data_IF_582332949549
#
_entry.id   IF_582332949549
#
_cell.length_a   1.000
_cell.length_b   1.000
_cell.length_c   1.000
_cell.angle_alpha   90.00
_cell.angle_beta   90.00
_cell.angle_gamma   90.00
#
_symmetry.space_group_name_H-M   'P 1'
#
loop_
_entity.id
_entity.type
_entity.pdbx_description
1 polymer ?
#
# COMPACT_ATOMS: atom_id res chain seq x y z
N UNK A 1 11.26 21.65 10.74
CA UNK A 1 11.55 20.45 10.74
C UNK A 1 10.59 19.94 10.80
N UNK A 2 10.17 18.73 9.69
CA UNK A 2 9.06 17.90 9.16
C UNK A 2 9.48 16.39 7.94
N UNK A 3 10.32 16.86 7.03
CA UNK A 3 10.60 15.71 6.37
C UNK A 3 10.77 14.53 7.06
N UNK A 4 11.78 14.64 8.29
CA UNK A 4 12.09 13.49 8.97
C UNK A 4 11.54 12.92 9.85
N UNK A 5 10.17 13.38 10.22
CA UNK A 5 9.34 12.09 10.48
C UNK A 5 8.46 10.97 9.47
N UNK A 6 8.66 11.81 8.84
CA UNK A 6 8.14 11.05 7.29
C UNK A 6 8.99 10.34 6.90
N UNK A 7 10.20 10.34 6.88
CA UNK A 7 11.28 9.70 6.33
C UNK A 7 11.37 8.62 7.00
N UNK A 8 11.62 8.84 8.42
CA UNK A 8 11.66 7.56 9.33
C UNK A 8 10.32 6.84 9.33
N UNK A 9 9.65 6.96 9.21
CA UNK A 9 7.88 6.67 8.96
C UNK A 9 8.17 5.80 7.79
N UNK A 10 8.55 6.14 6.48
CA UNK A 10 8.69 4.96 5.09
C UNK A 10 10.04 4.42 5.52
N UNK A 11 11.10 4.39 5.76
CA UNK A 11 11.95 3.01 6.41
C UNK A 11 11.31 2.61 7.03
N UNK A 12 11.08 2.51 7.90
CA UNK A 12 9.72 1.72 9.40
C UNK A 12 9.32 0.95 8.49
N UNK A 13 8.70 1.55 7.57
CA UNK A 13 7.79 0.77 6.24
C UNK A 13 7.78 -0.16 5.57
N UNK A 14 9.59 0.52 4.48
CA UNK A 14 9.99 -0.64 3.90
C UNK A 14 10.95 -1.45 4.70
N UNK A 15 10.93 -1.33 5.58
CA UNK A 15 12.04 -2.16 6.65
C UNK A 15 10.86 -3.76 6.80
N UNK A 16 9.66 -3.16 7.16
CA UNK A 16 8.28 -4.31 7.58
C UNK A 16 7.77 -5.04 6.16
N UNK A 17 7.77 -4.20 4.99
CA UNK A 17 7.38 -4.78 3.85
C UNK A 17 8.59 -5.55 3.42
N UNK A 18 9.82 -5.52 3.58
CA UNK A 18 11.09 -6.14 3.37
C UNK A 18 10.95 -7.60 4.09
N UNK A 19 11.07 -7.49 4.94
CA UNK A 19 10.58 -8.67 6.19
C UNK A 19 9.49 -9.39 5.90
N UNK A 20 8.77 -9.23 4.61
CA UNK A 20 7.44 -10.19 4.20
C UNK A 20 8.09 -11.13 2.94
N UNK A 21 9.78 -10.58 2.74
CA UNK A 21 10.53 -11.75 1.88
C UNK A 21 9.15 -11.75 0.13
N UNK A 22 8.98 -10.57 -0.30
CA UNK A 22 8.19 -11.08 -1.32
C UNK A 22 8.67 -11.61 -2.60
N UNK A 23 8.32 -12.07 -3.58
CA UNK A 23 8.82 -12.25 -4.77
C UNK A 23 8.55 -11.40 -5.25
N UNK A 24 9.63 -11.01 -6.51
CA UNK A 24 8.92 -10.05 -7.88
C UNK A 24 7.47 -9.70 -8.16
N UNK A 25 7.14 -11.03 -8.47
CA UNK A 25 5.74 -11.09 -8.65
C UNK A 25 4.28 -10.37 -8.11
N UNK A 26 5.01 -11.00 -6.78
CA UNK A 26 3.97 -10.76 -5.71
C UNK A 26 4.26 -8.91 -4.96
N UNK A 27 5.26 -8.50 -5.12
CA UNK A 27 5.31 -7.35 -4.95
C UNK A 27 4.73 -6.28 -5.81
N UNK A 28 4.74 -6.67 -7.50
CA UNK A 28 4.05 -6.34 -8.29
C UNK A 28 2.61 -6.26 -8.32
N UNK A 29 2.03 -7.11 -7.87
CA UNK A 29 0.24 -7.31 -7.44
C UNK A 29 0.20 -6.92 -6.53
N UNK A 30 0.87 -6.73 -5.62
CA UNK A 30 0.78 -5.66 -4.51
C UNK A 30 0.57 -4.37 -4.88
N UNK A 31 1.55 -3.83 -5.46
CA UNK A 31 1.50 -2.18 -6.05
C UNK A 31 0.70 -2.26 -7.02
N UNK A 32 0.14 -3.02 -7.88
CA UNK A 32 -1.61 -2.72 -8.26
C UNK A 32 -2.29 -2.55 -7.48
N UNK A 33 -3.05 -3.71 -6.34
CA UNK A 33 -3.48 -3.48 -5.36
C UNK A 33 -3.66 -2.17 -4.74
N UNK A 34 -2.38 -1.64 -4.23
CA UNK A 34 -2.36 -0.24 -3.74
C UNK A 34 -2.64 0.84 -4.63
N UNK A 35 -2.44 0.92 -5.80
CA UNK A 35 -2.69 1.35 -7.20
C UNK A 35 -4.00 1.32 -7.14
N UNK A 36 -4.94 0.66 -7.13
CA UNK A 36 -6.15 0.43 -7.73
C UNK A 36 -7.05 0.78 -6.07
N UNK A 37 -6.98 1.66 -5.14
CA UNK A 37 -7.34 2.16 -3.97
C UNK A 37 -8.50 2.82 -4.66
N UNK A 38 -9.69 2.46 -3.88
CA UNK A 38 -11.27 3.08 -4.41
C UNK A 38 -11.38 4.36 -4.27
N UNK A 39 -10.35 5.15 -2.87
CA UNK A 39 -10.48 6.44 -2.53
C UNK A 39 -10.08 7.46 -3.00
N UNK A 40 -9.56 7.75 -4.82
CA UNK A 40 -9.43 8.94 -5.31
C UNK A 40 -10.93 9.31 -5.67
N UNK A 41 -10.93 10.73 -5.59
CA UNK A 41 -11.86 11.61 -6.15
C UNK A 41 -11.71 11.72 -7.09
N UNK A 42 -12.89 11.68 -7.96
CA UNK A 42 -12.89 12.02 -9.21
C UNK A 42 -13.06 10.50 -10.12
N UNK A 43 -13.52 9.43 -9.61
CA UNK A 43 -13.79 8.17 -10.06
C UNK A 43 -15.10 8.37 -10.86
N UNK A 44 -15.47 8.41 -11.83
CA UNK A 44 -16.58 8.05 -13.02
C UNK A 44 -17.45 6.50 -11.86
N UNK A 45 -16.43 6.14 -12.25
CA UNK A 45 -17.68 4.28 -12.06
C UNK A 45 -16.74 3.63 -10.87
N UNK A 46 -17.11 4.29 -9.42
CA UNK A 46 -16.69 3.20 -8.42
C UNK A 46 -16.70 1.64 -8.08
N UNK A 47 -17.51 1.35 -8.20
CA UNK A 47 -17.98 -0.28 -8.27
C UNK A 47 -16.75 -0.64 -9.59
N UNK A 48 -16.73 -0.38 -10.31
CA UNK A 48 -15.49 -1.35 -11.34
C UNK A 48 -14.25 -1.08 -11.01
N UNK A 49 -13.92 0.17 -10.16
CA UNK A 49 -12.75 -0.06 -9.73
C UNK A 49 -12.63 -0.97 -8.61
N UNK A 50 -13.47 -1.04 -7.70
CA UNK A 50 -13.75 -1.46 -6.68
C UNK A 50 -13.76 -3.40 -6.60
N UNK A 51 -14.52 -3.70 -7.96
CA UNK A 51 -14.22 -5.27 -8.12
C UNK A 51 -12.77 -5.72 -9.14
N UNK A 52 -12.16 -4.40 -9.72
CA UNK A 52 -11.05 -4.64 -10.25
C UNK A 52 -10.33 -5.15 -8.96
N UNK A 53 -10.08 -4.36 -8.21
CA UNK A 53 -9.21 -4.38 -6.59
C UNK A 53 -9.57 -5.54 -5.99
N UNK A 54 -10.97 -6.62 -5.84
CA UNK A 54 -11.14 -7.38 -5.26
C UNK A 54 -10.37 -8.54 -5.94
N UNK A 55 -10.43 -8.44 -7.33
CA UNK A 55 -10.17 -9.43 -8.36
C UNK A 55 -8.48 -9.39 -8.14
N UNK A 56 -7.83 -8.49 -7.93
CA UNK A 56 -6.32 -8.29 -7.41
C UNK A 56 -6.25 -8.75 -6.32
N UNK A 57 -6.81 -8.78 -5.56
CA UNK A 57 -6.66 -9.12 -3.68
C UNK A 57 -7.27 -10.41 -3.88
N UNK A 58 -7.94 -11.06 -4.74
CA UNK A 58 -8.36 -12.64 -5.02
C UNK A 58 -6.93 -13.21 -5.51
N UNK A 59 -6.33 -12.36 -6.48
CA UNK A 59 -5.27 -13.07 -7.09
C UNK A 59 -4.31 -13.25 -6.34
N UNK A 60 -3.55 -12.02 -5.59
CA UNK A 60 -2.29 -11.58 -4.71
C UNK A 60 -2.35 -12.92 -3.48
N UNK A 61 -3.58 -13.29 -3.02
CA UNK A 61 -4.10 -14.03 -1.81
C UNK A 61 -3.52 -15.81 -2.50
N UNK A 62 -4.01 -15.84 -4.11
CA UNK A 62 -3.51 -17.10 -4.64
C UNK A 62 -2.02 -16.82 -5.12
N UNK A 63 -1.63 -16.38 -5.04
CA UNK A 63 0.06 -16.12 -5.12
C UNK A 63 0.75 -16.69 -4.07
N UNK A 64 0.40 -15.91 -2.92
CA UNK A 64 0.77 -15.90 -1.70
C UNK A 64 0.82 -17.53 -1.57
N UNK A 65 -0.29 -17.78 -1.21
CA UNK A 65 -0.46 -19.05 -1.06
C UNK A 65 0.67 -20.46 -1.72
N UNK A 66 0.43 -19.99 -3.07
CA UNK A 66 1.41 -21.02 -3.62
C UNK A 66 3.13 -20.90 -3.32
N UNK A 67 3.28 -19.25 -2.81
CA UNK A 67 4.66 -19.29 -2.64
C UNK A 67 5.35 -19.56 -0.89
N UNK A 68 4.31 -19.41 -0.39
CA UNK A 68 4.78 -19.09 0.98
C UNK A 68 3.84 -20.58 2.20
N UNK A 69 5.02 -21.15 2.73
CA UNK A 69 4.42 -21.83 3.99
C UNK A 69 3.43 -21.52 5.02
N UNK A 70 3.57 -20.38 5.24
CA UNK A 70 3.18 -19.85 6.48
C UNK A 70 2.09 -18.25 5.74
N UNK A 71 1.14 -18.54 4.54
CA UNK A 71 0.39 -17.84 3.26
C UNK A 71 -0.38 -17.32 4.08
N UNK A 72 -1.31 -17.65 5.22
CA UNK A 72 -2.43 -16.99 5.93
C UNK A 72 -1.61 -15.78 6.64
N UNK A 73 -0.71 -15.77 7.28
CA UNK A 73 -0.04 -14.78 7.69
C UNK A 73 0.34 -13.34 7.05
N UNK A 74 1.41 -13.99 5.98
CA UNK A 74 1.91 -13.28 5.31
C UNK A 74 1.05 -12.51 4.62
N UNK A 75 -0.21 -12.93 3.97
CA UNK A 75 -1.59 -12.20 3.26
C UNK A 75 -1.85 -11.40 4.49
N UNK A 76 -2.20 -11.75 5.67
CA UNK A 76 -2.92 -10.60 6.61
C UNK A 76 -2.25 -9.71 6.78
N UNK A 77 -0.55 -9.89 6.40
CA UNK A 77 0.40 -8.51 6.72
C UNK A 77 0.39 -7.76 5.47
N UNK A 78 -0.11 -8.36 4.49
CA UNK A 78 0.27 -7.22 3.32
C UNK A 78 -1.14 -6.47 3.52
N UNK A 79 -2.13 -6.96 3.65
CA UNK A 79 -3.34 -6.27 3.38
C UNK A 79 -3.27 -5.16 4.62
N UNK A 80 -2.62 -5.25 5.96
CA UNK A 80 -2.62 -4.26 7.01
C UNK A 80 -1.28 -3.40 6.39
N UNK A 81 -0.63 -3.51 5.52
CA UNK A 81 0.54 -2.36 4.59
C UNK A 81 -0.84 -1.58 4.12
N UNK A 82 -2.18 -2.08 3.14
CA UNK A 82 -3.13 -0.84 2.82
C UNK A 82 -3.57 0.56 3.56
N UNK A 83 -3.81 0.04 5.28
CA UNK A 83 -3.81 1.24 6.21
C UNK A 83 -2.60 1.96 6.18
N UNK A 84 -1.75 1.43 6.80
CA UNK A 84 -0.36 2.34 6.53
C UNK A 84 0.42 3.40 5.30
N UNK A 85 -0.37 3.03 4.04
CA UNK A 85 0.26 3.29 3.19
C UNK A 85 -0.36 4.43 3.13
N UNK A 86 -1.96 4.80 3.49
CA UNK A 86 -3.08 5.88 3.60
C UNK A 86 -2.41 6.86 4.53
N UNK A 87 -2.16 6.28 5.64
CA UNK A 87 -1.46 7.61 6.69
C UNK A 87 -0.42 7.81 6.14
N UNK A 88 0.77 7.18 5.65
CA UNK A 88 2.15 7.81 5.01
C UNK A 88 1.74 8.72 4.15
N UNK A 89 0.56 8.58 3.57
CA UNK A 89 -0.05 9.41 1.59
C UNK A 89 -0.49 10.72 2.53
N UNK A 90 -1.39 10.47 3.62
CA UNK A 90 -1.95 12.07 4.06
C UNK A 90 -0.69 12.76 5.17
N UNK A 91 0.24 11.90 5.54
CA UNK A 91 1.64 12.73 6.79
C UNK A 91 2.04 13.47 5.37
N UNK A 92 2.88 13.09 4.10
CA UNK A 92 2.99 13.40 3.18
C UNK A 92 2.29 14.55 2.40
N UNK A 93 1.11 14.55 2.59
CA UNK A 93 0.33 15.44 2.20
C UNK A 93 0.60 16.41 3.10
N UNK A 94 0.45 16.44 4.01
CA UNK A 94 0.49 17.47 5.45
C UNK A 94 2.03 18.55 5.46
N UNK A 95 2.92 17.41 4.78
CA UNK A 95 4.04 18.04 4.78
C UNK A 95 4.10 19.30 3.97
N UNK A 96 3.85 18.12 2.54
CA UNK A 96 3.87 19.02 0.89
C UNK A 96 3.20 20.97 1.39
N UNK A 97 2.07 20.50 2.29
CA UNK A 97 0.76 21.42 1.89
C UNK A 97 1.76 22.56 3.08
N UNK A 98 2.67 22.39 4.24
CA UNK A 98 3.59 22.72 5.10
C UNK A 98 4.78 23.77 4.36
N UNK A 99 5.13 23.01 3.41
CA UNK A 99 5.78 23.71 1.89
C UNK A 99 5.29 25.01 1.35
N UNK A 100 4.26 24.71 0.95
CA UNK A 100 3.27 25.54 0.29
C UNK A 100 3.06 26.96 0.87
N UNK A 101 3.39 26.75 2.52
CA UNK A 101 2.84 28.22 3.28
C UNK A 101 4.01 29.25 3.03
N UNK A 102 5.49 28.83 3.06
CA UNK A 102 6.40 30.04 2.71
C UNK A 102 6.24 30.91 1.57
N UNK A 103 5.38 31.51 1.38
CA UNK A 103 6.33 32.95 0.38
C UNK A 103 7.73 33.12 0.16
#
# INVERSE_FOLDING_TARGET
MGAGELLASMFDFSEKLAALQLSPEEASLFTAVVLVSADRTGIEDVSSVEALQENLIRALRNLIMRNHSNEAAVFTKLLLKLPELRSLNNMHSEELLAFKVHP
#
